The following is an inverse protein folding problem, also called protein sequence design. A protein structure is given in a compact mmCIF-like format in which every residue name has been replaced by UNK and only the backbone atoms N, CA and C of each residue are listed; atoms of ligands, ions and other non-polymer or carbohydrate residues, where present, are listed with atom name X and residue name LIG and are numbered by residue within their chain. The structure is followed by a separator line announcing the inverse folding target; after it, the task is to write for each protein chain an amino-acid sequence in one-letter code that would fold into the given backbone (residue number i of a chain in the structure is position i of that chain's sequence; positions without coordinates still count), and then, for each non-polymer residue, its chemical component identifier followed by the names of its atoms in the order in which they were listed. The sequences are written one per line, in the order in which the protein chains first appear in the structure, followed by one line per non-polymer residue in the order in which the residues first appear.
data_IF_478719094955
#
_entry.id   IF_478719094955
#
_cell.length_a   1.000
_cell.length_b   1.000
_cell.length_c   1.000
_cell.angle_alpha   90.00
_cell.angle_beta   90.00
_cell.angle_gamma   90.00
#
_symmetry.space_group_name_H-M   'P 1'
#
loop_
_entity.id
_entity.type
_entity.pdbx_description
1 polymer ?
#
# COMPACT_ATOMS: atom_id res chain seq x y z
N UNK A 1 -8.02 -8.37 -15.15
CA UNK A 1 -6.85 -8.64 -13.45
C UNK A 1 -7.64 -8.01 -12.24
N UNK A 2 -7.76 -8.49 -11.35
CA UNK A 2 -8.52 -8.06 -10.47
C UNK A 2 -8.21 -6.72 -9.75
N UNK A 3 -6.46 -6.43 -9.84
CA UNK A 3 -6.28 -5.06 -9.50
C UNK A 3 -6.15 -4.03 -10.16
N UNK A 4 -6.46 -4.34 -11.57
CA UNK A 4 -6.18 -3.12 -12.72
C UNK A 4 -6.46 -1.40 -12.53
N UNK A 5 -7.67 -1.34 -11.56
CA UNK A 5 -8.25 0.05 -11.09
C UNK A 5 -7.44 0.21 -9.81
N UNK A 6 -6.61 -0.28 -9.06
CA UNK A 6 -5.61 0.49 -8.30
C UNK A 6 -4.57 0.81 -8.22
N UNK A 7 -4.26 1.07 -9.53
CA UNK A 7 -2.61 1.50 -9.62
C UNK A 7 -2.57 2.91 -9.64
N UNK A 8 -2.00 3.78 -8.62
CA UNK A 8 -1.62 4.91 -8.81
C UNK A 8 -0.31 5.71 -9.51
N UNK A 9 -0.81 6.49 -10.51
CA UNK A 9 0.72 7.12 -11.07
C UNK A 9 1.12 8.52 -10.87
N UNK A 10 2.51 8.34 -10.20
CA UNK A 10 3.01 9.35 -9.96
C UNK A 10 4.30 9.80 -11.35
N UNK A 11 3.77 11.13 -12.22
CA UNK A 11 4.47 11.30 -13.03
C UNK A 11 5.31 10.54 -14.52
N UNK A 12 4.30 9.52 -14.77
CA UNK A 12 4.91 8.99 -15.33
C UNK A 12 5.62 7.74 -15.47
N UNK A 13 5.92 7.31 -14.24
CA UNK A 13 6.79 6.19 -14.03
C UNK A 13 5.80 5.25 -13.69
N UNK A 14 6.13 3.82 -13.11
CA UNK A 14 4.83 2.46 -13.50
C UNK A 14 4.52 2.50 -12.21
N UNK A 15 3.35 1.34 -12.59
CA UNK A 15 2.42 1.62 -11.43
C UNK A 15 2.67 0.89 -10.75
N UNK A 16 2.66 1.33 -9.20
CA UNK A 16 3.13 1.18 -8.22
C UNK A 16 1.99 0.45 -6.87
N UNK A 17 2.43 0.04 -6.23
CA UNK A 17 1.72 -1.07 -5.32
C UNK A 17 0.73 -0.47 -4.19
N UNK A 18 0.12 0.86 -4.05
CA UNK A 18 0.13 1.67 -2.71
C UNK A 18 -0.24 1.31 -1.56
N UNK A 19 -1.30 0.55 -1.19
CA UNK A 19 -1.74 -0.65 -0.50
C UNK A 19 -0.67 -0.85 0.31
N UNK A 20 -0.01 -1.76 -0.33
CA UNK A 20 0.99 -2.82 -0.04
C UNK A 20 2.53 -1.65 0.40
N UNK A 21 2.20 -1.00 0.35
CA UNK A 21 3.79 0.27 0.13
C UNK A 21 4.02 0.92 1.85
N UNK A 22 5.20 0.85 2.37
CA UNK A 22 5.46 1.41 3.73
C UNK A 22 5.56 2.96 3.48
N UNK A 23 4.97 3.69 4.54
CA UNK A 23 5.27 5.14 5.05
C UNK A 23 6.37 5.89 4.45
N UNK A 24 7.48 5.60 4.58
CA UNK A 24 8.91 5.85 4.44
C UNK A 24 8.78 5.61 2.37
N UNK A 25 8.15 4.51 1.82
CA UNK A 25 8.32 4.34 0.61
C UNK A 25 7.25 5.32 0.09
N UNK A 26 6.16 5.72 0.12
CA UNK A 26 5.07 6.55 -0.21
C UNK A 26 5.75 7.78 0.26
N UNK A 27 6.34 8.47 1.22
CA UNK A 27 6.80 9.43 1.72
C UNK A 27 7.96 10.10 0.29
N UNK A 28 9.49 9.70 1.21
CA UNK A 28 10.40 9.58 0.20
C UNK A 28 11.19 8.31 -0.91
N UNK A 29 10.45 7.70 -1.44
CA UNK A 29 10.10 6.76 -2.11
C UNK A 29 11.34 6.08 -1.80
N UNK A 30 11.84 5.62 -0.28
CA UNK A 30 12.48 4.65 -0.27
C UNK A 30 12.24 3.45 0.36
N UNK A 31 13.03 2.52 -0.26
CA UNK A 31 12.82 0.79 -0.46
C UNK A 31 14.19 0.49 0.40
N UNK A 32 13.54 -0.05 0.90
CA UNK A 32 14.43 -0.96 1.76
C UNK A 32 14.35 -2.53 2.33
N UNK A 33 14.83 -3.06 3.15
CA UNK A 33 14.68 -4.27 4.15
C UNK A 33 13.26 -3.98 5.17
N UNK A 34 13.32 -3.08 5.97
CA UNK A 34 11.87 -2.82 6.80
C UNK A 34 11.05 -2.01 5.82
N UNK A 35 11.05 -1.52 4.78
CA UNK A 35 10.23 -1.37 3.49
C UNK A 35 9.57 -2.96 3.58
N UNK A 36 10.11 -3.98 2.95
CA UNK A 36 9.74 -4.70 1.96
C UNK A 36 9.23 -5.82 3.60
N UNK A 37 9.23 -5.83 4.86
CA UNK A 37 8.49 -6.26 5.84
C UNK A 37 7.46 -5.51 6.12
N UNK A 38 7.39 -4.32 6.28
CA UNK A 38 5.63 -3.34 6.11
C UNK A 38 5.25 -4.50 4.63
N UNK A 39 5.41 -4.68 4.00
CA UNK A 39 4.86 -5.19 2.54
C UNK A 39 4.12 -6.79 2.93
N UNK A 40 5.10 -7.61 3.73
CA UNK A 40 5.26 -8.98 3.96
C UNK A 40 3.69 -8.93 5.34
N UNK A 41 4.19 -7.67 6.02
CA UNK A 41 2.78 -7.56 7.05
C UNK A 41 1.74 -7.63 6.43
N UNK A 42 1.33 -6.67 5.11
CA UNK A 42 0.11 -6.57 4.39
C UNK A 42 -0.29 -7.92 3.74
N UNK A 43 0.45 -8.15 3.36
CA UNK A 43 0.31 -10.07 2.63
C UNK A 43 -0.46 -10.87 3.72
N UNK A 44 0.47 -11.08 4.83
CA UNK A 44 0.45 -12.11 6.26
C UNK A 44 -1.52 -11.64 7.24
N UNK A 45 -1.52 -10.46 6.77
CA UNK A 45 -3.08 -9.67 6.64
C UNK A 45 -3.89 -10.53 5.60
N UNK A 46 -3.70 -9.95 4.33
CA UNK A 46 -4.63 -10.56 3.69
C UNK A 46 -4.97 -12.11 3.47
N UNK A 47 -3.72 -12.66 3.61
CA UNK A 47 -3.68 -14.01 3.93
C UNK A 47 -4.45 -14.61 5.32
N UNK A 48 -4.69 -14.13 6.30
CA UNK A 48 -5.28 -14.19 7.42
C UNK A 48 -6.79 -13.51 7.01
N UNK A 49 -7.39 -12.82 6.16
CA UNK A 49 -8.39 -12.21 5.76
C UNK A 49 -9.50 -12.74 4.84
N UNK A 50 -8.70 -14.06 4.33
CA UNK A 50 -8.53 -14.81 3.09
C UNK A 50 -8.96 -13.71 1.91
N UNK A 51 -7.67 -12.72 1.63
CA UNK A 51 -7.99 -12.36 0.35
C UNK A 51 -8.85 -10.79 0.51
N UNK A 52 -9.54 -10.44 1.64
CA UNK A 52 -9.98 -9.41 2.07
C UNK A 52 -8.63 -7.56 1.50
N UNK A 53 -9.21 -6.72 0.77
CA UNK A 53 -8.63 -5.98 -0.02
C UNK A 53 -8.35 -4.81 1.23
N UNK A 54 -7.00 -4.67 1.58
CA UNK A 54 -6.38 -3.97 2.48
C UNK A 54 -6.85 -2.49 2.08
N UNK A 55 -7.04 -1.90 3.32
CA UNK A 55 -7.92 -0.21 3.61
C UNK A 55 -9.20 -0.14 2.59
N UNK A 56 -9.83 -1.17 2.89
CA UNK A 56 -11.84 -0.90 2.04
C UNK A 56 -12.06 0.20 2.66
N UNK A 57 -12.93 0.66 1.08
CA UNK A 57 -13.67 1.60 1.54
C UNK A 57 -13.15 2.98 1.21
N UNK A 58 -11.34 2.94 1.05
CA UNK A 58 -10.03 4.20 0.88
C UNK A 58 -9.79 4.29 -0.41
N UNK A 59 -10.17 5.61 -1.13
CA UNK A 59 -9.55 5.85 -2.36
C UNK A 59 -8.10 6.15 -2.29
N UNK A 60 -7.20 5.70 -3.40
CA UNK A 60 -6.01 5.50 -3.57
C UNK A 60 -4.97 6.56 -3.14
N UNK A 61 -5.29 7.96 -2.92
CA UNK A 61 -4.82 9.22 -2.56
C UNK A 61 -5.16 9.05 -1.03
N UNK A 62 -6.49 8.47 -0.25
CA UNK A 62 -6.91 8.85 1.58
C UNK A 62 -6.26 7.47 1.65
N UNK A 63 -5.39 6.27 0.95
CA UNK A 63 -4.56 5.75 1.54
C UNK A 63 -3.21 6.30 1.60
N UNK A 64 -2.71 6.83 0.73
CA UNK A 64 -1.22 7.15 0.57
C UNK A 64 -1.66 8.28 2.04
N UNK A 65 -2.25 9.48 2.27
CA UNK A 65 -2.35 9.99 3.17
C UNK A 65 -2.29 9.12 4.92
N UNK A 66 -3.46 8.34 4.41
CA UNK A 66 -3.40 7.36 5.75
C UNK A 66 -2.69 6.92 6.25
N UNK A 67 -1.35 6.48 5.78
CA UNK A 67 -0.20 5.99 5.89
C UNK A 67 0.87 6.53 5.81
N UNK A 68 0.88 7.43 5.29
CA UNK A 68 1.80 8.86 5.54
C UNK A 68 1.92 8.91 6.97
N UNK A 69 0.41 9.32 7.65
CA UNK A 69 0.36 9.91 8.88
C UNK A 69 0.90 8.84 9.51
N UNK A 70 1.10 7.42 9.50
CA UNK A 70 1.45 6.54 10.81
C UNK A 70 0.07 5.38 11.00
N UNK A 71 -1.14 5.85 10.36
CA UNK A 71 -2.06 4.75 10.66
C UNK A 71 -1.96 3.26 9.94
N UNK A 72 -2.30 2.11 10.53
CA UNK A 72 -2.22 1.02 9.97
C UNK A 72 -3.19 -0.11 10.22
N UNK A 73 -4.51 0.92 10.23
CA UNK A 73 -5.61 0.16 10.13
C UNK A 73 -5.81 -0.24 8.61
N UNK A 74 -5.94 -1.69 8.50
CA UNK A 74 -6.23 -2.49 7.30
C UNK A 74 -8.04 -2.73 6.99
#
# INVERSE_FOLDING_TARGET
DIYETDYYRRGGRSFLPIRWMAPESLRDGRFDTLSDVWSFGVLLWEIATLAEQPYQGYGNEEVVHYVRYGNITL
#
